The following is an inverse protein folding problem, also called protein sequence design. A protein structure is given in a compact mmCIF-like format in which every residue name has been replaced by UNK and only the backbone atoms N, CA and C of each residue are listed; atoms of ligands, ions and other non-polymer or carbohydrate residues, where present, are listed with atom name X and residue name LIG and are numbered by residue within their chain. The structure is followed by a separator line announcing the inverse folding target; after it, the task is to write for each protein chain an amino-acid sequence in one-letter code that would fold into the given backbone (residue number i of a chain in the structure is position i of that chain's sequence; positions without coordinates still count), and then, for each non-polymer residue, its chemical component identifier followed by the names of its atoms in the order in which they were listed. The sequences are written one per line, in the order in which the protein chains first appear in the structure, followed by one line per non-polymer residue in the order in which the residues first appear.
data_IF_922172063008
#
_entry.id   IF_922172063008
#
_cell.length_a   1.000
_cell.length_b   1.000
_cell.length_c   1.000
_cell.angle_alpha   90.00
_cell.angle_beta   90.00
_cell.angle_gamma   90.00
#
_symmetry.space_group_name_H-M   'P 1'
#
loop_
_entity.id
_entity.type
_entity.pdbx_description
1 polymer ?
#
# COMPACT_ATOMS: atom_id res chain seq x y z
N UNK A 1 -18.04 4.56 -4.90
CA UNK A 1 -18.04 5.67 -4.20
C UNK A 1 -17.87 7.05 -5.10
N UNK A 2 -18.69 7.59 -5.25
CA UNK A 2 -18.52 9.19 -5.88
C UNK A 2 -17.13 9.92 -5.29
N UNK A 3 -17.18 10.71 -5.99
CA UNK A 3 -16.11 11.96 -5.64
C UNK A 3 -16.58 12.97 -4.07
N UNK A 4 -17.92 13.06 -4.36
CA UNK A 4 -18.75 14.07 -3.24
C UNK A 4 -18.24 13.11 -2.03
N UNK A 5 -18.44 11.81 -2.01
CA UNK A 5 -19.06 10.54 -1.10
C UNK A 5 -17.17 10.92 -0.50
N UNK A 6 -16.14 10.76 -1.63
CA UNK A 6 -14.71 10.73 -0.84
C UNK A 6 -14.23 12.13 -0.09
N UNK A 7 -14.93 13.19 -0.85
CA UNK A 7 -14.55 14.34 -0.27
C UNK A 7 -15.01 14.43 1.20
N UNK A 8 -16.33 14.36 1.36
CA UNK A 8 -16.88 14.35 2.35
C UNK A 8 -16.34 13.49 3.71
N UNK A 9 -15.78 12.33 3.28
CA UNK A 9 -14.64 11.49 4.44
C UNK A 9 -13.19 12.25 4.61
N UNK A 10 -13.07 13.10 3.60
CA UNK A 10 -12.18 13.51 3.67
C UNK A 10 -11.89 14.75 4.41
N UNK A 11 -12.91 14.94 4.42
CA UNK A 11 -13.30 16.58 5.05
C UNK A 11 -13.52 16.64 6.12
N UNK A 12 -14.75 15.60 7.28
CA UNK A 12 -15.66 15.29 8.08
C UNK A 12 -15.25 14.07 8.97
N UNK A 13 -14.56 12.92 8.29
CA UNK A 13 -14.28 12.13 9.50
C UNK A 13 -13.36 11.96 10.17
N UNK A 14 -12.93 11.94 11.55
CA UNK A 14 -12.06 11.31 12.08
C UNK A 14 -11.15 10.02 11.97
N UNK A 15 -9.87 10.42 11.52
CA UNK A 15 -9.07 9.08 10.60
C UNK A 15 -7.78 9.51 10.38
N UNK A 16 -6.90 8.92 9.78
CA UNK A 16 -5.36 8.83 9.31
C UNK A 16 -5.40 8.56 7.92
N UNK A 17 -4.48 8.99 6.78
CA UNK A 17 -4.11 8.47 5.44
C UNK A 17 -3.31 7.21 5.46
N UNK A 18 -3.19 5.96 5.32
CA UNK A 18 -2.03 4.64 4.71
C UNK A 18 -1.48 5.68 3.50
N UNK A 19 0.14 5.80 3.86
CA UNK A 19 0.56 6.04 2.85
C UNK A 19 1.52 4.51 2.37
N UNK A 20 1.21 4.49 1.07
CA UNK A 20 1.90 2.70 0.76
C UNK A 20 2.04 3.18 -0.22
N UNK A 21 3.60 4.24 -0.99
CA UNK A 21 3.57 5.24 -1.80
C UNK A 21 5.07 4.90 -2.02
N UNK A 22 6.11 3.80 -1.51
CA UNK A 22 7.63 3.86 -1.65
C UNK A 22 7.26 3.15 -2.71
N UNK A 23 8.77 4.42 -3.47
CA UNK A 23 9.25 4.38 -4.68
C UNK A 23 10.31 3.65 -4.69
N UNK A 24 10.72 2.92 -6.02
CA UNK A 24 12.16 1.88 -6.06
C UNK A 24 12.93 2.30 -5.60
N UNK A 25 13.75 3.45 -5.28
CA UNK A 25 14.95 3.42 -4.51
C UNK A 25 14.48 3.19 -3.12
N UNK A 26 13.04 3.38 -2.62
CA UNK A 26 12.86 2.94 -1.09
C UNK A 26 12.36 1.99 -0.47
N UNK A 27 12.26 0.78 -1.87
CA UNK A 27 11.55 -0.26 -1.45
C UNK A 27 12.82 -1.59 -1.09
N UNK A 28 13.58 -0.98 -1.31
CA UNK A 28 14.47 -2.43 -0.49
C UNK A 28 14.50 -1.91 0.75
N UNK A 29 14.83 -1.14 1.51
CA UNK A 29 14.58 -0.54 2.80
C UNK A 29 12.95 -0.75 3.39
N UNK A 30 11.87 -0.56 2.59
CA UNK A 30 10.79 -1.03 3.19
C UNK A 30 10.62 -2.63 3.56
N UNK A 31 11.25 -3.56 2.39
CA UNK A 31 11.24 -4.73 2.30
C UNK A 31 11.82 -5.62 3.81
N UNK A 32 12.87 -5.14 3.89
CA UNK A 32 14.16 -5.02 5.04
C UNK A 32 13.43 -4.65 6.08
N UNK A 33 12.63 -3.65 6.43
CA UNK A 33 12.57 -3.45 7.52
C UNK A 33 10.88 -3.82 8.25
N UNK A 34 10.26 -4.94 6.91
CA UNK A 34 9.02 -5.78 6.90
C UNK A 34 9.77 -7.08 7.31
N UNK A 35 11.18 -7.75 6.72
CA UNK A 35 11.46 -8.81 7.23
C UNK A 35 11.96 -9.49 6.04
N UNK A 36 11.79 -8.96 4.77
CA UNK A 36 12.76 -9.88 3.77
C UNK A 36 14.07 -8.94 3.07
N UNK A 37 14.98 -9.81 3.08
CA UNK A 37 16.46 -9.22 2.88
C UNK A 37 16.29 -9.08 1.16
N UNK A 38 17.32 -8.38 0.83
CA UNK A 38 18.16 -8.53 -0.03
C UNK A 38 18.39 -9.61 -1.18
N UNK A 39 18.63 -10.93 -0.55
CA UNK A 39 18.82 -12.15 -1.14
C UNK A 39 17.86 -12.98 -1.33
N UNK A 40 16.02 -12.22 -0.78
CA UNK A 40 14.72 -13.05 -1.11
C UNK A 40 14.44 -12.46 -2.20
N UNK A 41 14.70 -12.04 -2.99
CA UNK A 41 14.27 -11.30 -4.93
C UNK A 41 15.96 -11.40 -5.22
N UNK A 42 15.41 -11.40 -6.31
CA UNK A 42 16.90 -11.31 -7.77
C UNK A 42 16.20 -9.79 -8.93
N UNK A 43 16.97 -8.83 -8.96
CA UNK A 43 16.28 -7.85 -9.43
C UNK A 43 15.52 -7.22 -9.24
N UNK A 44 14.67 -5.57 -9.79
CA UNK A 44 13.71 -4.75 -9.58
C UNK A 44 12.23 -5.64 -9.79
N UNK A 45 11.66 -6.61 -10.98
CA UNK A 45 10.70 -7.22 -11.13
C UNK A 45 10.59 -8.14 -9.79
N UNK A 46 11.56 -8.98 -9.00
CA UNK A 46 11.19 -9.43 -8.11
C UNK A 46 10.77 -8.84 -6.92
N UNK A 47 11.18 -7.82 -6.39
CA UNK A 47 11.59 -6.26 -5.49
C UNK A 47 10.45 -5.83 -5.67
N UNK A 48 9.41 -5.62 -6.92
CA UNK A 48 8.47 -5.20 -6.93
C UNK A 48 7.52 -5.87 -7.13
N UNK A 49 7.39 -7.52 -6.76
CA UNK A 49 6.07 -8.36 -6.80
C UNK A 49 6.21 -8.59 -5.44
N UNK A 50 7.34 -8.31 -4.52
CA UNK A 50 7.59 -8.95 -3.01
C UNK A 50 6.94 -7.43 -2.57
N UNK A 51 7.50 -6.48 -2.95
CA UNK A 51 6.84 -4.76 -2.40
C UNK A 51 5.14 -5.00 -2.61
N UNK A 52 4.35 -6.02 -3.40
CA UNK A 52 3.16 -5.63 -4.03
C UNK A 52 2.63 -6.75 -3.32
N UNK A 53 3.03 -7.78 -2.91
CA UNK A 53 2.18 -8.90 -1.84
C UNK A 53 2.23 -8.30 -0.94
N UNK A 54 2.92 -7.85 -0.11
CA UNK A 54 3.22 -6.81 1.50
C UNK A 54 1.95 -6.35 1.21
N UNK A 55 1.93 -4.72 0.41
CA UNK A 55 0.99 -4.04 0.12
C UNK A 55 -0.46 -4.88 0.26
N UNK A 56 -0.72 -5.87 -1.09
CA UNK A 56 -2.03 -6.43 -1.14
C UNK A 56 -1.94 -7.03 0.35
N UNK A 57 -0.97 -7.20 1.30
CA UNK A 57 -1.61 -7.90 2.32
C UNK A 57 -1.97 -7.19 3.30
N UNK A 58 -1.73 -5.72 3.75
CA UNK A 58 -1.93 -4.73 4.15
C UNK A 58 -3.63 -4.18 3.82
N UNK A 59 -3.57 -3.98 2.46
CA UNK A 59 -5.24 -3.75 2.16
C UNK A 59 -6.36 -4.63 2.36
N UNK A 60 -5.71 -5.81 2.42
CA UNK A 60 -6.64 -7.04 2.37
C UNK A 60 -6.93 -7.47 3.81
N UNK A 61 -6.03 -6.79 4.68
CA UNK A 61 -6.38 -7.01 6.11
C UNK A 61 -7.68 -6.27 6.85
N UNK A 62 -8.57 -7.22 7.43
CA UNK A 62 -9.70 -6.56 8.21
C UNK A 62 -9.35 -5.53 9.29
N UNK A 63 -8.22 -5.12 9.38
CA UNK A 63 -7.76 -4.34 10.49
C UNK A 63 -7.38 -2.56 9.30
N UNK A 64 -7.57 -3.01 8.01
CA UNK A 64 -7.34 -2.33 7.28
C UNK A 64 -8.59 -1.68 6.67
N UNK A 65 -9.75 -2.32 6.99
CA UNK A 65 -11.24 -1.92 6.65
C UNK A 65 -11.70 -1.06 7.83
N UNK A 66 -10.84 -0.97 8.71
CA UNK A 66 -10.85 -0.02 10.16
C UNK A 66 -11.70 1.50 9.50
N UNK A 67 -12.78 1.53 10.61
CA UNK A 67 -12.99 3.12 10.76
C UNK A 67 -11.75 4.52 11.03
N UNK A 68 -11.17 3.81 10.92
CA UNK A 68 -9.56 5.29 10.97
C UNK A 68 -8.87 5.43 10.01
N UNK A 69 -9.09 4.46 8.63
CA UNK A 69 -7.74 4.62 7.86
C UNK A 69 -9.10 5.56 6.77
N UNK A 70 -8.84 6.46 6.59
CA UNK A 70 -9.98 7.34 4.87
C UNK A 70 -9.45 7.50 3.96
N UNK A 71 -8.51 7.15 3.91
CA UNK A 71 -7.88 6.46 2.23
C UNK A 71 -6.22 5.94 2.00
N UNK A 72 -5.67 5.41 1.32
CA UNK A 72 -4.40 5.63 1.17
C UNK A 72 -3.62 6.21 -0.29
N UNK A 73 -2.33 6.22 -0.03
CA UNK A 73 -1.20 6.67 -0.85
C UNK A 73 -0.84 5.86 -1.36
N UNK A 74 -0.93 5.40 -3.13
CA UNK A 74 0.17 4.51 -3.48
C UNK A 74 1.03 5.09 -4.75
N UNK A 75 1.66 3.96 -4.51
CA UNK A 75 2.93 3.95 -5.70
C UNK A 75 2.15 3.83 -7.11
N UNK A 76 2.57 4.68 -8.51
CA UNK A 76 2.28 3.94 -9.39
C UNK A 76 2.25 2.75 -10.37
N UNK A 77 2.42 1.77 -9.89
CA UNK A 77 3.45 0.53 -9.87
C UNK A 77 2.30 -0.53 -9.14
N UNK A 78 1.62 0.14 -8.08
CA UNK A 78 0.79 -0.36 -7.06
C UNK A 78 -0.79 -0.15 -7.87
N UNK A 79 -1.03 0.73 -8.43
CA UNK A 79 -2.46 1.72 -8.67
C UNK A 79 -2.46 0.91 -10.03
N UNK A 80 -1.78 0.10 -11.32
CA UNK A 80 -1.39 -0.38 -11.85
C UNK A 80 -1.62 -2.09 -11.75
N UNK A 81 -1.87 -2.40 -10.33
CA UNK A 81 -1.36 -4.24 -10.09
C UNK A 81 -2.75 -4.33 -9.88
N UNK A 82 -3.27 -5.59 -9.84
CA UNK A 82 -4.48 -6.14 -9.13
C UNK A 82 -3.91 -6.66 -7.74
N UNK A 83 -5.23 -6.56 -7.10
CA UNK A 83 -5.35 -6.92 -5.91
C UNK A 83 -6.12 -7.61 -5.38
N UNK A 84 -6.37 -8.94 -5.38
CA UNK A 84 -7.22 -9.94 -5.27
C UNK A 84 -8.04 -9.68 -3.75
N UNK A 85 -9.18 -9.22 -3.49
CA UNK A 85 -10.04 -8.95 -2.28
C UNK A 85 -10.76 -10.11 -2.12
#
# INVERSE_FOLDING_TARGET
MSFDQQLEIVKNREGFIAALDQSGGSTPKALRLYGIGESEYSGEDQMYDRIHEMRSRIVTSPQFGSTRILGAILFEQTMRRQIEV
#
